data_IF_703894525042
#
_entry.id   IF_703894525042
#
_cell.length_a   1.000
_cell.length_b   1.000
_cell.length_c   1.000
_cell.angle_alpha   90.00
_cell.angle_beta   90.00
_cell.angle_gamma   90.00
#
_symmetry.space_group_name_H-M   'P 1'
#
loop_
_entity.id
_entity.type
_entity.pdbx_description
1 polymer ?
#
# COMPACT_ATOMS: atom_id res chain seq x y z
N UNK A 1 25.56 -17.24 -11.26
CA UNK A 1 24.69 -16.36 -9.79
C UNK A 1 23.82 -17.13 -9.13
N UNK A 2 23.55 -16.77 -8.41
CA UNK A 2 22.60 -17.17 -7.30
C UNK A 2 21.24 -16.06 -7.75
N UNK A 3 20.24 -17.18 -8.03
CA UNK A 3 18.92 -16.67 -8.43
C UNK A 3 18.03 -15.91 -7.29
N UNK A 4 17.84 -15.00 -6.70
CA UNK A 4 17.29 -13.99 -5.35
C UNK A 4 15.67 -13.60 -5.57
N UNK A 5 15.82 -13.64 -7.22
CA UNK A 5 14.49 -12.91 -6.78
C UNK A 5 13.15 -13.74 -7.47
N UNK A 6 11.46 -12.80 -7.17
CA UNK A 6 10.62 -13.63 -6.82
C UNK A 6 9.66 -12.66 -7.27
N UNK A 7 8.64 -13.10 -8.03
CA UNK A 7 7.21 -12.33 -8.55
C UNK A 7 6.40 -13.03 -7.82
N UNK A 8 5.70 -11.61 -7.13
CA UNK A 8 4.51 -12.42 -6.10
C UNK A 8 3.24 -11.93 -7.25
N UNK A 9 2.47 -12.49 -7.12
CA UNK A 9 0.86 -13.29 -7.45
C UNK A 9 -0.13 -12.61 -6.88
N UNK A 10 -1.41 -12.08 -6.78
CA UNK A 10 -2.32 -11.52 -5.52
C UNK A 10 -3.17 -13.21 -6.48
N UNK A 11 -4.18 -13.74 -5.14
CA UNK A 11 -5.09 -14.49 -4.97
C UNK A 11 -6.46 -14.14 -4.67
N UNK A 12 -6.40 -12.77 -3.94
CA UNK A 12 -7.14 -11.85 -3.41
C UNK A 12 -7.27 -12.16 -1.69
N UNK A 13 -7.79 -11.60 -1.07
CA UNK A 13 -8.04 -11.36 0.50
C UNK A 13 -6.45 -11.83 1.41
N UNK A 14 -5.96 -10.63 0.44
CA UNK A 14 -4.47 -10.68 1.53
C UNK A 14 -3.62 -11.86 1.17
N UNK A 15 -4.00 -12.55 -0.01
CA UNK A 15 -3.17 -13.93 0.01
C UNK A 15 -2.18 -13.61 -0.84
N UNK A 16 -1.26 -14.40 -1.27
CA UNK A 16 -0.16 -14.05 -2.19
C UNK A 16 0.53 -15.60 -2.70
N UNK A 17 0.82 -15.68 -3.36
CA UNK A 17 1.86 -16.39 -4.28
C UNK A 17 3.19 -16.02 -4.37
N UNK A 18 4.55 -16.77 -4.27
CA UNK A 18 5.83 -16.40 -4.84
C UNK A 18 6.33 -17.14 -5.81
N UNK A 19 6.33 -16.61 -7.06
CA UNK A 19 6.73 -17.52 -8.16
C UNK A 19 8.53 -17.14 -8.19
N UNK A 20 9.13 -17.87 -8.52
CA UNK A 20 11.06 -17.91 -8.60
C UNK A 20 10.67 -17.69 -9.91
N UNK A 21 11.90 -16.91 -10.34
CA UNK A 21 12.68 -16.32 -11.65
C UNK A 21 12.56 -17.57 -12.77
N UNK A 22 12.51 -18.91 -12.63
CA UNK A 22 12.31 -20.45 -13.27
C UNK A 22 10.62 -20.54 -13.23
N UNK A 23 9.88 -19.74 -12.87
CA UNK A 23 8.59 -19.92 -12.83
C UNK A 23 7.50 -20.61 -11.86
N UNK A 24 8.76 -21.57 -11.38
CA UNK A 24 8.16 -22.47 -10.45
C UNK A 24 7.81 -21.29 -8.95
N UNK A 25 6.99 -22.20 -7.66
CA UNK A 25 6.64 -21.13 -6.54
C UNK A 25 7.11 -22.05 -5.20
N UNK A 26 7.61 -20.97 -4.45
CA UNK A 26 7.05 -21.45 -3.11
C UNK A 26 6.04 -21.18 -2.26
N UNK A 27 6.18 -22.70 -1.75
CA UNK A 27 5.39 -22.91 -0.65
C UNK A 27 5.60 -23.75 0.74
N UNK A 28 5.01 -23.17 1.32
CA UNK A 28 5.42 -23.87 2.82
C UNK A 28 5.30 -25.59 2.97
N UNK A 29 6.19 -26.27 3.35
CA UNK A 29 6.08 -27.62 3.70
C UNK A 29 5.76 -27.49 5.24
N UNK A 30 4.97 -29.43 5.86
CA UNK A 30 4.11 -29.20 6.85
C UNK A 30 5.41 -29.41 7.97
N UNK A 31 6.54 -29.36 7.98
CA UNK A 31 7.48 -29.46 8.40
C UNK A 31 7.79 -28.16 9.00
N UNK A 32 7.31 -27.14 8.26
CA UNK A 32 8.11 -25.43 8.59
C UNK A 32 8.84 -25.15 7.58
N UNK A 33 9.57 -25.59 7.07
CA UNK A 33 10.52 -25.01 6.17
C UNK A 33 10.08 -24.75 4.63
N UNK A 34 10.38 -23.76 3.20
CA UNK A 34 9.79 -23.46 2.33
C UNK A 34 10.68 -24.21 1.15
N UNK A 35 9.87 -24.60 0.11
CA UNK A 35 10.70 -25.77 -0.76
C UNK A 35 9.96 -25.18 -2.18
N UNK A 36 10.70 -24.67 -2.87
CA UNK A 36 10.25 -24.76 -4.76
C UNK A 36 9.42 -25.96 -5.22
N UNK A 37 8.20 -25.74 -5.72
CA UNK A 37 7.63 -26.86 -6.32
C UNK A 37 7.20 -26.59 -8.02
N UNK A 38 7.02 -27.63 -8.96
CA UNK A 38 6.90 -27.13 -10.46
C UNK A 38 5.59 -26.91 -10.41
N UNK A 39 4.77 -27.31 -9.57
CA UNK A 39 3.13 -27.49 -9.78
C UNK A 39 2.13 -26.40 -9.88
N UNK A 40 1.47 -26.34 -11.20
CA UNK A 40 0.24 -25.73 -11.75
C UNK A 40 -0.51 -25.49 -10.16
N UNK A 41 -0.41 -24.77 -9.42
CA UNK A 41 -0.82 -24.45 -8.33
C UNK A 41 -2.48 -23.73 -8.08
N UNK A 42 -2.92 -24.87 -8.16
CA UNK A 42 -4.48 -24.43 -8.22
C UNK A 42 -4.81 -22.29 -8.33
N UNK A 43 -6.27 -22.08 -9.16
CA UNK A 43 -5.98 -20.37 -8.79
C UNK A 43 -6.30 -19.58 -7.41
N UNK A 44 -7.06 -20.94 -6.45
CA UNK A 44 -7.68 -20.48 -4.97
C UNK A 44 -6.27 -21.38 -3.98
N UNK A 45 -5.65 -21.86 -4.40
CA UNK A 45 -4.24 -22.46 -3.48
C UNK A 45 -3.73 -20.85 -3.27
N UNK A 46 -3.34 -20.59 -2.11
CA UNK A 46 -2.60 -19.33 -1.63
C UNK A 46 -1.90 -19.91 -0.31
N UNK A 47 -0.64 -19.47 -0.02
CA UNK A 47 0.03 -20.44 0.77
C UNK A 47 0.93 -19.03 2.01
N UNK A 48 0.86 -18.15 1.91
CA UNK A 48 1.58 -16.89 2.32
C UNK A 48 0.16 -15.77 2.25
N UNK A 49 0.21 -15.38 3.66
CA UNK A 49 -0.45 -13.62 4.08
C UNK A 49 0.64 -12.96 4.41
N UNK A 50 0.10 -11.54 4.21
CA UNK A 50 0.91 -10.82 4.84
C UNK A 50 0.51 -9.63 5.70
N UNK A 51 1.12 -9.45 6.65
CA UNK A 51 1.40 -8.07 7.73
C UNK A 51 2.07 -7.09 7.92
N UNK A 52 1.29 -5.91 8.16
CA UNK A 52 2.68 -4.30 8.33
C UNK A 52 2.59 -4.88 10.13
N UNK A 53 4.10 -5.54 10.43
CA UNK A 53 4.33 -5.49 11.45
C UNK A 53 5.21 -4.20 11.69
N UNK A 54 5.28 -3.47 12.86
CA UNK A 54 5.46 -2.61 12.92
C UNK A 54 5.73 -0.68 12.38
N UNK A 55 4.35 -0.58 11.74
CA UNK A 55 4.22 0.50 11.49
C UNK A 55 2.71 1.62 11.60
N UNK A 56 2.34 1.62 12.90
CA UNK A 56 1.05 2.42 13.28
C UNK A 56 0.75 3.41 12.61
N UNK A 57 2.35 4.37 12.26
CA UNK A 57 2.30 5.75 11.75
C UNK A 57 2.87 5.47 10.27
N UNK A 58 3.01 6.38 9.41
CA UNK A 58 3.15 6.51 8.15
C UNK A 58 3.40 8.33 8.02
N UNK A 59 4.28 8.53 6.95
CA UNK A 59 3.88 10.06 6.51
C UNK A 59 4.13 9.69 4.82
N UNK A 60 3.66 10.97 4.00
CA UNK A 60 3.33 10.65 2.65
C UNK A 60 4.33 12.15 2.24
N UNK A 61 4.93 12.03 1.14
CA UNK A 61 5.58 13.23 0.46
C UNK A 61 5.62 13.36 -0.86
N UNK A 62 5.35 13.84 -1.43
CA UNK A 62 5.67 14.06 -3.27
C UNK A 62 6.42 15.26 -3.34
N UNK A 63 6.59 14.80 -4.59
CA UNK A 63 7.52 16.09 -5.54
C UNK A 63 6.84 17.92 -5.23
N UNK A 64 5.89 18.13 -5.01
CA UNK A 64 4.80 19.08 -4.25
C UNK A 64 5.70 19.40 -2.74
N UNK A 65 5.63 18.70 -1.54
CA UNK A 65 5.72 18.51 -0.21
C UNK A 65 5.32 17.40 0.13
N UNK A 66 4.77 17.52 1.55
CA UNK A 66 4.41 16.56 2.59
C UNK A 66 2.69 16.68 2.64
N UNK A 67 1.96 15.96 2.74
CA UNK A 67 0.32 15.83 3.05
C UNK A 67 0.41 16.83 4.30
N UNK A 68 -0.84 17.22 4.25
CA UNK A 68 -1.55 17.82 5.65
C UNK A 68 -2.17 19.14 4.99
N UNK A 69 -3.05 19.32 6.56
CA UNK A 69 -4.20 20.01 6.26
C UNK A 69 -3.87 21.66 5.80
N UNK A 70 -4.62 21.73 4.08
CA UNK A 70 -4.95 22.83 3.72
C UNK A 70 -5.27 24.15 5.02
N UNK A 71 -5.94 24.03 5.85
CA UNK A 71 -6.62 24.83 7.04
C UNK A 71 -7.30 23.55 8.13
N UNK A 72 -6.67 23.88 9.56
CA UNK A 72 -7.20 22.83 10.22
C UNK A 72 -9.40 23.41 10.33
N UNK A 73 -9.76 23.98 9.91
CA UNK A 73 -11.70 24.24 9.93
C UNK A 73 -12.22 23.51 8.78
N UNK A 74 -11.52 23.75 7.33
CA UNK A 74 -11.95 22.48 6.38
C UNK A 74 -11.60 21.20 6.11
N UNK A 75 -10.34 21.11 7.37
CA UNK A 75 -9.92 19.62 7.21
C UNK A 75 -9.80 19.04 5.88
N UNK A 76 -9.32 19.59 4.95
CA UNK A 76 -9.14 18.97 3.34
C UNK A 76 -8.14 19.23 3.11
N UNK A 77 -7.05 18.05 2.58
CA UNK A 77 -5.76 17.62 2.45
C UNK A 77 -5.08 18.51 1.24
N UNK A 78 -3.23 18.95 1.56
CA UNK A 78 -2.98 19.01 0.51
C UNK A 78 -1.81 18.90 0.46
N UNK A 79 -0.73 18.63 -0.65
CA UNK A 79 0.54 18.02 -0.51
C UNK A 79 1.44 18.88 -1.05
N UNK A 80 1.76 20.28 -1.09
CA UNK A 80 2.64 21.25 -0.76
C UNK A 80 2.49 21.74 0.79
N UNK A 81 2.92 21.10 1.54
CA UNK A 81 3.13 20.79 3.20
C UNK A 81 4.61 21.48 3.12
N UNK A 82 5.27 22.15 3.90
CA UNK A 82 6.98 21.85 4.10
C UNK A 82 6.80 20.62 5.61
N UNK A 83 5.88 21.08 6.77
CA UNK A 83 6.33 20.38 7.17
C UNK A 83 5.19 19.01 7.37
N UNK A 84 5.96 17.67 7.52
CA UNK A 84 5.41 16.12 8.05
C UNK A 84 4.18 16.26 8.98
N UNK A 85 3.06 15.86 8.20
CA UNK A 85 1.85 15.08 9.49
C UNK A 85 1.76 13.75 9.30
N UNK A 86 2.04 13.07 10.62
CA UNK A 86 2.26 11.66 10.70
C UNK A 86 0.27 10.84 10.54
N UNK A 87 0.07 9.89 9.92
CA UNK A 87 -0.74 9.83 9.56
C UNK A 87 -1.23 8.35 10.82
N UNK A 88 -1.97 7.55 11.27
CA UNK A 88 -2.09 6.41 11.76
C UNK A 88 -2.58 5.32 10.68
N UNK A 89 -2.05 4.47 10.64
CA UNK A 89 -2.59 3.67 9.91
C UNK A 89 -3.35 2.23 10.48
N UNK A 90 -4.72 1.77 10.54
CA UNK A 90 -5.17 1.26 11.18
C UNK A 90 -5.86 -0.21 9.81
N UNK A 91 -5.87 -1.17 10.38
CA UNK A 91 -5.99 -2.44 9.72
C UNK A 91 -7.50 -2.22 9.97
N UNK A 92 -8.17 -2.92 8.54
CA UNK A 92 -10.02 -3.26 9.15
C UNK A 92 -10.18 -4.01 9.67
N UNK A 93 -11.61 -4.39 10.91
CA UNK A 93 -11.01 -5.08 11.62
C UNK A 93 -12.24 -6.33 11.77
N UNK A 94 -12.85 -6.17 10.34
CA UNK A 94 -13.26 -7.20 9.63
C UNK A 94 -13.46 -8.43 9.95
N UNK A 95 -11.94 -8.74 10.06
CA UNK A 95 -10.97 -9.88 9.53
C UNK A 95 -10.96 -10.69 8.10
N UNK A 96 -11.73 -9.91 7.30
CA UNK A 96 -11.48 -9.85 5.85
C UNK A 96 -10.44 -9.80 5.14
N UNK A 97 -9.39 -8.45 5.15
CA UNK A 97 -8.99 -8.01 4.88
C UNK A 97 -7.07 -7.33 5.60
N UNK A 98 -6.66 -8.20 6.21
CA UNK A 98 -5.39 -8.32 6.01
C UNK A 98 -4.59 -8.13 5.10
N UNK A 99 -3.94 -7.22 4.09
CA UNK A 99 -3.48 -7.67 3.03
C UNK A 99 -2.23 -6.95 3.07
N UNK A 100 -1.22 -7.23 3.21
CA UNK A 100 -0.31 -5.94 3.38
C UNK A 100 1.68 -6.45 3.33
N UNK A 101 2.35 -6.12 2.00
CA UNK A 101 3.85 -6.79 1.91
C UNK A 101 4.66 -6.58 3.12
N UNK A 102 5.09 -7.08 3.61
CA UNK A 102 6.91 -6.88 3.79
C UNK A 102 8.29 -7.20 3.36
N UNK A 103 8.96 -6.39 3.17
CA UNK A 103 10.26 -7.30 2.61
C UNK A 103 10.75 -8.08 3.60
N UNK A 104 11.66 -9.02 2.88
CA UNK A 104 12.49 -10.02 3.27
C UNK A 104 13.90 -9.79 2.93
N UNK A 105 14.76 -9.41 4.05
CA UNK A 105 16.63 -9.35 3.27
C UNK A 105 17.09 -10.06 3.64
N UNK A 106 17.84 -10.89 2.66
CA UNK A 106 18.81 -11.71 2.81
C UNK A 106 20.33 -11.14 3.35
N UNK A 107 20.89 -11.88 4.04
CA UNK A 107 22.10 -11.93 4.60
C UNK A 107 22.98 -11.64 3.19
N UNK A 108 24.28 -10.87 2.85
CA UNK A 108 24.95 -10.94 2.04
C UNK A 108 24.74 -10.80 0.60
N UNK A 109 24.57 -9.27 -0.19
CA UNK A 109 24.59 -8.71 -1.03
C UNK A 109 23.57 -9.35 -2.58
N UNK A 110 22.30 -9.65 -2.21
CA UNK A 110 21.09 -10.13 -3.14
C UNK A 110 20.40 -9.00 -3.01
N UNK A 111 20.17 -8.05 -3.77
CA UNK A 111 18.98 -7.41 -3.55
C UNK A 111 17.54 -8.17 -4.07
N UNK A 112 16.59 -8.29 -3.61
CA UNK A 112 15.40 -9.47 -4.12
C UNK A 112 14.07 -7.75 -4.13
N UNK A 113 13.89 -7.95 -5.70
CA UNK A 113 12.95 -6.89 -6.07
C UNK A 113 11.52 -7.93 -5.89
N UNK A 114 10.37 -6.57 -5.58
CA UNK A 114 9.35 -7.50 -4.88
C UNK A 114 8.29 -6.29 -5.83
N UNK A 115 7.53 -7.14 -6.56
CA UNK A 115 6.31 -6.60 -7.24
C UNK A 115 5.12 -7.02 -6.44
N UNK A 116 4.00 -5.55 -6.61
CA UNK A 116 3.20 -5.11 -5.47
C UNK A 116 1.98 -5.63 -5.85
N UNK A 117 1.24 -5.52 -4.80
CA UNK A 117 -0.29 -5.39 -4.62
C UNK A 117 -0.87 -4.97 -3.54
N UNK A 118 -1.97 -3.87 -3.96
CA UNK A 118 -2.85 -3.56 -3.39
C UNK A 118 -2.62 -3.61 -1.60
N UNK A 119 -2.84 -2.51 -0.84
CA UNK A 119 -2.69 -2.89 0.70
C UNK A 119 -3.98 -2.14 1.14
N UNK A 120 -4.82 -2.37 1.58
CA UNK A 120 -6.01 -1.99 1.94
C UNK A 120 -5.91 -1.67 3.92
N UNK A 121 -5.76 -0.18 3.60
CA UNK A 121 -5.69 0.84 4.74
C UNK A 121 -6.45 1.28 4.98
N UNK A 122 -6.84 2.15 6.54
CA UNK A 122 -7.63 3.27 6.95
C UNK A 122 -6.54 4.23 7.44
N UNK A 123 -6.70 5.46 6.92
CA UNK A 123 -5.94 6.48 7.69
C UNK A 123 -6.70 7.56 8.07
N UNK A 124 -6.07 7.73 9.56
CA UNK A 124 -6.55 8.51 10.05
C UNK A 124 -5.23 9.86 10.39
N UNK A 125 -5.90 10.88 10.92
CA UNK A 125 -4.47 12.03 10.82
C UNK A 125 -4.62 12.18 11.91
N UNK A 126 -3.33 12.15 12.95
CA UNK A 126 -3.34 12.29 14.70
C UNK A 126 -3.54 11.00 15.22
N UNK A 127 -4.25 11.75 16.83
CA UNK A 127 -4.86 11.17 17.51
C UNK A 127 -6.20 11.39 17.63
N UNK A 128 -7.07 11.85 16.26
CA UNK A 128 -7.92 12.71 16.49
C UNK A 128 -9.36 12.05 15.91
N UNK A 129 -9.01 10.22 15.75
CA UNK A 129 -9.82 9.20 15.38
C UNK A 129 -10.87 9.79 14.45
N UNK A 130 -10.98 10.39 13.64
CA UNK A 130 -11.50 10.79 12.40
C UNK A 130 -10.91 10.20 10.79
N UNK A 131 -11.34 9.68 9.99
CA UNK A 131 -10.97 9.34 8.92
C UNK A 131 -10.82 9.79 7.66
N UNK A 132 -10.25 9.93 6.92
CA UNK A 132 -9.64 10.19 5.28
C UNK A 132 -11.31 9.72 4.94
N UNK A 133 -12.28 11.20 3.91
CA UNK A 133 -13.17 10.70 3.14
C UNK A 133 -12.99 11.43 1.96
N UNK A 134 -13.52 11.05 0.76
CA UNK A 134 -13.36 11.46 -0.38
C UNK A 134 -14.72 12.87 -0.81
N UNK A 135 -14.70 13.70 -0.92
CA UNK A 135 -15.85 14.77 -1.20
C UNK A 135 -16.58 14.46 -2.32
N UNK A 136 -17.28 15.46 -2.64
CA UNK A 136 -18.47 15.28 -4.18
C UNK A 136 -17.24 15.91 -5.04
N UNK A 137 -16.34 16.88 -4.90
CA UNK A 137 -15.31 16.96 -5.60
C UNK A 137 -13.88 16.28 -6.09
N UNK A 138 -14.15 15.25 -5.55
CA UNK A 138 -12.96 13.95 -5.35
C UNK A 138 -12.03 14.63 -4.68
N UNK A 139 -11.64 15.37 -3.71
CA UNK A 139 -10.66 16.01 -3.02
C UNK A 139 -10.91 14.86 -1.53
N UNK A 140 -9.43 15.13 -1.04
CA UNK A 140 -9.65 14.22 0.30
C UNK A 140 -9.49 14.75 1.80
N UNK A 141 -10.13 14.80 2.75
CA UNK A 141 -10.76 15.91 3.80
C UNK A 141 -10.28 14.40 4.55
N UNK A 142 -10.24 15.05 6.47
CA UNK A 142 -10.43 14.33 7.23
C UNK A 142 -11.49 14.39 8.42
N UNK A 143 -12.79 14.07 7.78
CA UNK A 143 -14.30 14.40 8.56
C UNK A 143 -14.59 13.36 8.73
N UNK A 144 -14.12 12.00 7.81
CA UNK A 144 -15.10 10.44 8.35
C UNK A 144 -15.25 9.87 9.37
N UNK A 145 -16.50 9.77 9.85
CA UNK A 145 -16.78 9.10 11.08
C UNK A 145 -16.78 7.95 10.61
N UNK A 146 -16.45 6.92 9.49
CA UNK A 146 -16.59 5.94 9.14
C UNK A 146 -15.00 5.37 8.33
N UNK A 147 -14.67 4.69 8.60
CA UNK A 147 -13.18 4.01 8.12
C UNK A 147 -13.45 4.05 6.29
N UNK A 148 -12.62 4.59 5.91
CA UNK A 148 -12.67 4.37 4.21
C UNK A 148 -11.44 3.77 3.56
N UNK A 149 -11.79 3.00 2.87
CA UNK A 149 -10.97 1.85 2.55
C UNK A 149 -10.01 2.29 1.31
N UNK A 150 -8.82 2.85 1.72
CA UNK A 150 -7.71 3.57 0.41
C UNK A 150 -7.13 1.99 0.37
N UNK A 151 -5.95 1.88 -0.20
CA UNK A 151 -5.37 1.17 -0.77
C UNK A 151 -3.58 1.29 -1.33
N UNK A 152 -2.73 1.07 -0.54
CA UNK A 152 -1.16 1.18 -1.16
C UNK A 152 -0.49 0.42 -2.17
N UNK A 153 -0.78 0.61 -3.42
CA UNK A 153 0.13 -0.12 -4.21
C UNK A 153 1.41 0.93 -4.41
N UNK A 154 2.66 -0.06 -3.37
CA UNK A 154 3.95 0.02 -3.28
C UNK A 154 4.48 0.08 -5.11
N UNK A 155 5.29 1.06 -5.25
CA UNK A 155 5.72 1.54 -6.55
C UNK A 155 7.37 0.47 -6.91
N UNK A 156 7.81 0.14 -8.29
CA UNK A 156 8.44 -0.34 -8.53
C UNK A 156 10.10 0.37 -7.94
N UNK A 157 9.64 1.40 -8.09
CA UNK A 157 11.01 2.99 -7.53
C UNK A 157 10.77 2.64 -5.92
N UNK A 158 12.36 2.37 -5.20
CA UNK A 158 12.68 2.55 -4.06
C UNK A 158 11.82 3.30 -3.22
N UNK A 159 10.83 2.29 -1.89
CA UNK A 159 9.90 3.51 -1.21
C UNK A 159 9.19 4.57 -1.44
N UNK A 160 7.98 4.12 -2.77
CA UNK A 160 7.32 4.55 -2.78
C UNK A 160 5.95 4.09 -2.89
N UNK A 161 5.26 4.34 -3.11
CA UNK A 161 3.45 3.94 -3.05
C UNK A 161 2.75 4.85 -4.38
N UNK A 162 1.57 4.14 -4.23
CA UNK A 162 0.54 5.21 -5.20
C UNK A 162 -0.88 4.77 -4.28
N UNK A 163 -1.40 5.38 -4.20
CA UNK A 163 -3.03 5.23 -3.26
C UNK A 163 -4.00 5.40 -4.03
N UNK A 164 -5.07 4.22 -4.14
CA UNK A 164 -6.12 4.29 -4.39
C UNK A 164 -7.15 4.20 -3.57
N UNK A 165 -8.15 5.28 -3.88
CA UNK A 165 -9.12 5.56 -3.52
C UNK A 165 -10.26 4.70 -3.10
N UNK A 166 -11.40 5.10 -2.28
CA UNK A 166 -12.32 3.96 -2.54
C UNK A 166 -13.72 3.67 -3.28
N UNK A 167 -13.31 4.76 -4.29
CA UNK A 167 -14.36 4.78 -5.84
C UNK A 167 -13.36 4.54 -6.83
N UNK A 168 -12.35 3.79 -6.38
CA UNK A 168 -11.19 3.03 -7.39
C UNK A 168 -10.32 3.43 -8.43
N UNK A 169 -10.51 4.70 -7.95
CA UNK A 169 -9.33 5.68 -8.75
C UNK A 169 -8.29 6.14 -7.92
N UNK A 170 -6.95 6.46 -8.40
CA UNK A 170 -5.50 6.99 -7.89
C UNK A 170 -5.66 8.29 -7.36
N UNK A 171 -5.09 8.77 -6.54
CA UNK A 171 -4.33 9.83 -5.74
C UNK A 171 -3.62 10.65 -6.88
N UNK A 172 -4.50 11.45 -7.44
CA UNK A 172 -3.28 12.29 -8.18
C UNK A 172 -3.24 14.26 -7.32
N UNK A 173 -1.99 14.20 -6.98
CA UNK A 173 -1.46 15.66 -7.22
C UNK A 173 -1.21 16.85 -8.10
N UNK A 174 -1.69 17.59 -7.71
CA UNK A 174 -1.37 19.05 -8.52
C UNK A 174 -0.39 20.08 -8.01
N UNK A 175 0.50 20.75 -8.72
CA UNK A 175 1.38 21.95 -8.45
C UNK A 175 0.03 22.85 -7.35
N UNK A 176 -0.58 23.30 -7.65
CA UNK A 176 -1.48 23.92 -6.76
C UNK A 176 -1.68 23.26 -5.17
N UNK A 177 -0.97 22.04 -5.01
CA UNK A 177 -1.30 21.50 -3.55
C UNK A 177 -2.60 20.31 -3.56
N UNK A 178 -3.41 20.92 -4.47
CA UNK A 178 -4.70 19.96 -4.61
C UNK A 178 -4.17 18.35 -4.52
N UNK A 179 -5.06 17.50 -3.73
CA UNK A 179 -4.84 16.21 -4.15
C UNK A 179 -6.81 15.30 -3.90
N UNK A 180 -6.98 15.22 -5.06
CA UNK A 180 -7.79 14.42 -5.68
C UNK A 180 -7.89 13.06 -6.42
N UNK A 181 -8.75 12.08 -6.08
CA UNK A 181 -9.34 10.87 -6.74
C UNK A 181 -9.48 11.08 -7.79
N UNK A 182 -8.79 11.45 -8.99
CA UNK A 182 -9.26 11.43 -10.69
C UNK A 182 -8.09 10.34 -11.56
N UNK A 183 -7.32 9.79 -10.77
CA UNK A 183 -6.44 9.06 -11.74
C UNK A 183 -6.94 7.47 -11.55
N UNK A 184 -6.89 7.21 -13.04
CA UNK A 184 -7.20 5.56 -13.79
C UNK A 184 -6.39 4.78 -13.20
N UNK A 185 -5.21 5.23 -13.76
CA UNK A 185 -4.13 4.38 -13.98
C UNK A 185 -2.74 4.54 -12.68
N UNK A 186 -2.37 3.30 -12.01
CA UNK A 186 -1.57 3.87 -10.98
C UNK A 186 -0.20 4.22 -11.37
N UNK A 187 0.15 4.50 -13.23
CA UNK A 187 1.71 4.86 -14.11
C UNK A 187 1.74 5.65 -13.74
N UNK A 188 -0.36 6.56 -13.74
CA UNK A 188 0.12 8.01 -13.90
C UNK A 188 -0.49 8.92 -12.57
N UNK A 189 -0.73 8.19 -12.02
CA UNK A 189 -1.02 8.70 -10.37
C UNK A 189 -0.08 9.28 -9.84
N UNK A 190 0.00 9.65 -8.71
CA UNK A 190 1.23 10.58 -7.92
C UNK A 190 1.82 9.64 -7.02
N UNK A 191 3.07 9.19 -7.22
CA UNK A 191 4.25 8.75 -6.00
C UNK A 191 4.25 9.59 -5.27
N UNK A 192 4.09 8.59 -3.82
CA UNK A 192 4.31 9.06 -2.73
C UNK A 192 5.50 8.42 -1.62
N UNK A 193 6.13 9.18 -1.25
CA UNK A 193 7.67 8.48 -0.16
C UNK A 193 6.47 8.32 1.13
N UNK A 194 6.77 6.86 1.19
CA UNK A 194 6.21 6.45 2.49
C UNK A 194 6.84 5.49 3.86
#
# INVERSE_FOLDING_TARGET
SIETSFQIQSVGHGRIKFQTSNEKFLVPHATGHLRVVNEQISSNDAYFSIKFINRPFCIFKCDFGHIGYRNKQSRILECNKALSTLFSLEEPHDGTHSEGIIYLKGLENSTISIKIIPVFLFFTLGSDGVYWEILNDLSICVNGCEPSKFALELCPSHSRVVIKAPNGMYLRAEQNGSIQATCQNSRQATQWEF
#
